data_IF_789575953211
#
_entry.id   IF_789575953211
#
_cell.length_a   1.000
_cell.length_b   1.000
_cell.length_c   1.000
_cell.angle_alpha   90.00
_cell.angle_beta   90.00
_cell.angle_gamma   90.00
#
_symmetry.space_group_name_H-M   'P 1'
#
loop_
_entity.id
_entity.type
_entity.pdbx_description
1 polymer ?
#
# COMPACT_ATOMS: atom_id res chain seq x y z
N UNK A 1 -10.79 5.16 -19.98
CA UNK A 1 -9.54 6.33 -19.18
C UNK A 1 -8.84 5.59 -18.22
N UNK A 2 -7.05 5.39 -18.06
CA UNK A 2 -6.30 4.76 -17.45
C UNK A 2 -5.39 5.92 -16.18
N UNK A 3 -6.44 6.76 -15.48
CA UNK A 3 -5.75 7.11 -14.54
C UNK A 3 -5.99 6.27 -13.40
N UNK A 4 -5.24 7.14 -12.38
CA UNK A 4 -5.16 6.43 -11.22
C UNK A 4 -7.03 5.66 -10.26
N UNK A 5 -8.07 7.03 -10.61
CA UNK A 5 -9.12 6.37 -10.61
C UNK A 5 -10.06 4.98 -11.17
N UNK A 6 -9.23 5.27 -12.32
CA UNK A 6 -9.53 3.82 -12.99
C UNK A 6 -8.87 2.31 -12.85
N UNK A 7 -7.80 2.31 -12.72
CA UNK A 7 -6.73 1.52 -11.95
C UNK A 7 -7.59 0.88 -11.16
N UNK A 8 -7.87 1.69 -9.81
CA UNK A 8 -8.34 1.55 -8.89
C UNK A 8 -10.40 0.58 -9.03
N UNK A 9 -10.48 1.14 -10.33
CA UNK A 9 -11.78 0.85 -10.20
C UNK A 9 -11.79 -0.63 -11.20
N UNK A 10 -10.48 -0.88 -11.64
CA UNK A 10 -10.71 -1.83 -12.94
C UNK A 10 -9.73 -3.56 -11.70
N UNK A 11 -8.95 -2.95 -11.00
CA UNK A 11 -8.53 -3.90 -10.06
C UNK A 11 -9.07 -4.21 -8.93
N UNK A 12 -9.81 -3.30 -8.49
CA UNK A 12 -11.04 -3.64 -7.09
C UNK A 12 -10.09 -3.79 -5.84
N UNK A 13 -9.36 -3.49 -5.80
CA UNK A 13 -8.03 -3.93 -4.58
C UNK A 13 -8.87 -4.01 -2.99
N UNK A 14 -8.28 -4.68 -1.86
CA UNK A 14 -8.69 -4.93 -0.65
C UNK A 14 -7.75 -3.74 -0.20
N UNK A 15 -6.36 -3.55 -0.39
CA UNK A 15 -5.80 -2.39 -0.11
C UNK A 15 -5.13 -1.29 -0.57
N UNK A 16 -5.23 0.03 -0.45
CA UNK A 16 -4.61 0.61 -1.60
C UNK A 16 -3.83 1.53 -0.34
N UNK A 17 -2.05 1.91 -1.38
CA UNK A 17 -1.25 2.63 -0.36
C UNK A 17 -1.16 3.31 -1.30
N UNK A 18 -1.29 4.79 -0.88
CA UNK A 18 -1.05 6.47 -2.06
C UNK A 18 -0.02 6.88 -1.18
N UNK A 19 0.80 7.62 -1.43
CA UNK A 19 2.05 8.88 -1.26
C UNK A 19 1.98 9.59 -2.11
N UNK A 20 2.69 10.99 -1.40
CA UNK A 20 2.74 12.23 -1.94
C UNK A 20 1.14 12.81 -2.64
N UNK A 21 0.14 12.47 -1.82
CA UNK A 21 -1.13 12.80 -1.72
C UNK A 21 -1.60 14.41 -1.39
N UNK A 22 -1.34 15.61 -2.12
CA UNK A 22 -1.89 16.49 -1.91
C UNK A 22 -3.33 16.84 -1.50
N UNK A 23 -3.81 17.56 -0.87
CA UNK A 23 -5.32 18.15 -0.49
C UNK A 23 -5.76 18.31 -2.03
N UNK A 24 -5.68 18.70 -2.86
CA UNK A 24 -6.19 18.75 -4.28
C UNK A 24 -6.53 17.41 -4.70
N UNK A 25 -5.18 16.32 -4.72
CA UNK A 25 -5.52 14.83 -5.16
C UNK A 25 -6.23 14.43 -4.39
N UNK A 26 -6.30 14.88 -3.41
CA UNK A 26 -7.50 13.89 -2.38
C UNK A 26 -8.87 14.52 -2.67
N UNK A 27 -8.72 15.88 -3.31
CA UNK A 27 -10.67 15.83 -3.56
C UNK A 27 -10.84 15.25 -4.61
N UNK A 28 -9.94 15.23 -5.71
CA UNK A 28 -10.30 14.75 -7.13
C UNK A 28 -10.63 13.19 -6.19
N UNK A 29 -9.81 12.30 -5.83
CA UNK A 29 -9.86 10.86 -5.42
C UNK A 29 -11.33 10.94 -5.20
N UNK A 30 -11.53 11.62 -3.89
CA UNK A 30 -12.98 11.65 -2.66
C UNK A 30 -14.22 11.70 -4.15
N UNK A 31 -14.38 12.22 -5.56
CA UNK A 31 -15.55 12.14 -6.03
C UNK A 31 -15.75 11.21 -6.79
N UNK A 32 -14.51 9.76 -6.58
CA UNK A 32 -14.43 8.87 -7.66
C UNK A 32 -15.49 7.80 -6.88
N UNK A 33 -16.32 7.35 -7.39
CA UNK A 33 -17.78 6.16 -7.10
C UNK A 33 -17.14 5.30 -6.09
N UNK A 34 -16.05 4.57 -6.51
CA UNK A 34 -15.26 3.89 -5.50
C UNK A 34 -14.80 4.26 -4.20
N UNK A 35 -14.71 5.36 -4.04
CA UNK A 35 -14.66 5.75 -2.36
C UNK A 35 -15.26 5.17 -1.39
N UNK A 36 -15.88 5.67 -1.78
CA UNK A 36 -16.80 5.42 -0.70
C UNK A 36 -17.05 3.91 -0.17
N UNK A 37 -16.65 2.73 -1.20
CA UNK A 37 -16.42 1.59 -0.42
C UNK A 37 -14.82 1.43 0.45
N UNK A 38 -14.34 2.26 0.68
CA UNK A 38 -12.92 2.06 1.25
C UNK A 38 -12.89 3.42 2.60
N UNK A 39 -12.75 2.59 3.74
CA UNK A 39 -12.11 3.37 4.96
C UNK A 39 -10.61 3.98 4.39
N UNK A 40 -10.81 5.39 5.16
CA UNK A 40 -9.74 5.74 4.82
C UNK A 40 -8.67 6.36 6.36
N UNK A 41 -7.47 5.95 6.16
CA UNK A 41 -6.32 6.30 7.28
C UNK A 41 -5.26 7.34 6.74
N UNK A 42 -5.23 8.45 7.38
CA UNK A 42 -4.44 9.44 6.86
C UNK A 42 -4.11 9.90 8.79
N UNK A 43 -2.55 10.16 8.32
CA UNK A 43 -1.84 11.30 9.68
C UNK A 43 -2.60 12.57 9.25
N UNK A 44 -3.09 13.54 10.36
CA UNK A 44 -3.71 14.41 10.38
C UNK A 44 -2.74 15.86 9.78
N UNK A 45 -1.38 15.94 9.48
CA UNK A 45 -0.76 17.00 9.81
C UNK A 45 0.15 17.09 8.42
N UNK A 46 0.25 16.40 7.42
CA UNK A 46 0.95 16.71 6.38
C UNK A 46 0.15 16.66 5.09
N UNK A 47 0.75 17.85 4.27
CA UNK A 47 0.75 17.76 3.32
C UNK A 47 1.65 18.11 2.03
N UNK A 48 2.52 17.29 1.27
CA UNK A 48 1.73 15.77 0.78
C UNK A 48 1.85 15.03 1.91
N UNK A 49 0.78 13.97 1.74
CA UNK A 49 0.83 13.18 2.92
C UNK A 49 0.36 11.19 2.22
N UNK A 50 0.99 10.19 2.83
CA UNK A 50 0.79 8.98 2.99
C UNK A 50 -1.24 8.69 3.26
N UNK A 51 -1.32 8.09 2.12
CA UNK A 51 -3.06 7.69 1.99
C UNK A 51 -3.15 5.93 2.48
N UNK A 52 -3.44 5.54 3.39
CA UNK A 52 -4.05 3.75 3.31
C UNK A 52 -5.58 4.03 3.43
N UNK A 53 -6.17 2.99 2.51
CA UNK A 53 -7.54 2.82 2.07
C UNK A 53 -7.37 1.13 2.74
N UNK A 54 -8.27 0.79 3.23
CA UNK A 54 -9.12 -0.62 3.03
C UNK A 54 -10.42 -0.35 3.19
N UNK A 55 -10.71 -1.49 2.36
CA UNK A 55 -12.21 -2.12 1.50
C UNK A 55 -12.86 -2.29 2.79
N UNK A 56 -14.17 -1.89 2.50
CA UNK A 56 -15.58 -2.11 3.47
C UNK A 56 -16.16 -3.56 3.10
N UNK A 57 -15.71 -4.76 3.79
CA UNK A 57 -16.38 -5.63 3.35
C UNK A 57 -18.15 -5.62 3.90
N UNK A 58 -18.79 -6.60 3.47
CA UNK A 58 -20.21 -6.68 3.58
C UNK A 58 -20.65 -6.96 4.79
N UNK A 59 -21.15 -6.53 5.82
CA UNK A 59 -21.44 -6.87 7.49
C UNK A 59 -20.13 -5.79 8.39
N UNK A 60 -19.77 -5.20 8.13
CA UNK A 60 -19.23 -4.00 8.94
C UNK A 60 -19.72 -3.36 8.78
N UNK A 61 -20.38 -2.94 10.20
CA UNK A 61 -21.71 -2.38 10.67
C UNK A 61 -20.34 -1.52 11.86
N UNK A 62 -19.33 -1.10 11.75
CA UNK A 62 -18.20 -0.53 11.76
C UNK A 62 -18.37 0.75 11.39
N UNK A 63 -18.96 1.07 10.01
CA UNK A 63 -19.17 2.40 9.61
C UNK A 63 -19.18 3.89 9.98
N UNK A 64 -20.02 4.16 10.96
CA UNK A 64 -20.19 4.72 12.21
C UNK A 64 -19.46 5.24 13.55
N UNK A 65 -18.52 4.40 13.46
CA UNK A 65 -17.30 4.49 14.98
C UNK A 65 -16.41 4.79 14.35
N UNK A 66 -15.86 6.00 15.01
CA UNK A 66 -14.28 6.68 15.28
C UNK A 66 -13.44 5.33 15.50
N UNK A 67 -12.22 5.27 14.43
CA UNK A 67 -11.60 4.13 14.93
C UNK A 67 -11.21 3.73 16.15
N UNK A 68 -11.68 2.88 16.81
CA UNK A 68 -11.53 2.08 17.91
C UNK A 68 -10.57 1.90 17.93
N UNK A 69 -9.11 1.87 19.24
CA UNK A 69 -8.24 1.95 19.60
C UNK A 69 -7.50 0.47 18.62
N UNK A 70 -8.42 -0.39 18.79
CA UNK A 70 -7.61 -2.04 18.09
C UNK A 70 -7.81 -2.12 16.33
N UNK A 71 -8.44 -0.70 15.71
CA UNK A 71 -7.45 -1.24 14.54
C UNK A 71 -6.84 -0.47 14.03
N UNK A 72 -5.93 0.37 15.05
CA UNK A 72 -4.82 1.34 14.82
C UNK A 72 -3.95 0.29 15.39
N UNK A 73 -2.39 0.13 15.15
CA UNK A 73 -1.32 -0.38 16.27
C UNK A 73 -1.05 0.88 17.07
N UNK A 74 -0.93 0.74 18.75
CA UNK A 74 -0.90 1.79 19.10
C UNK A 74 0.73 1.98 18.83
N UNK A 75 0.93 3.51 19.03
CA UNK A 75 2.31 4.02 19.05
C UNK A 75 2.82 3.48 17.49
N UNK A 76 2.62 3.76 16.40
CA UNK A 76 3.34 4.14 15.19
C UNK A 76 4.69 4.67 15.23
N UNK A 77 5.45 4.22 14.69
CA UNK A 77 7.21 5.32 14.27
C UNK A 77 6.53 6.09 13.24
N UNK A 78 7.48 7.07 13.33
CA UNK A 78 7.13 8.49 12.80
C UNK A 78 7.40 7.91 11.36
N UNK A 79 6.14 8.46 10.27
CA UNK A 79 6.01 8.36 9.22
C UNK A 79 5.88 7.15 8.58
N UNK A 80 5.47 6.13 9.33
CA UNK A 80 4.39 4.92 9.35
C UNK A 80 2.93 4.98 10.04
N UNK A 81 1.93 4.84 8.59
CA UNK A 81 0.71 4.81 8.73
C UNK A 81 0.36 3.35 8.74
N UNK A 82 -0.46 2.54 9.64
CA UNK A 82 -0.89 1.57 9.19
C UNK A 82 -2.29 1.20 9.89
N UNK A 83 -2.76 -0.01 9.68
CA UNK A 83 -4.13 -0.53 9.64
C UNK A 83 -4.04 -1.94 10.06
N UNK A 84 -5.06 -2.56 10.74
CA UNK A 84 -5.58 -4.07 10.56
C UNK A 84 -6.77 -4.17 9.46
N UNK A 85 -6.80 -5.20 8.87
CA UNK A 85 -7.80 -5.68 8.28
C UNK A 85 -8.15 -7.41 8.75
N UNK A 86 -9.26 -7.24 9.04
CA UNK A 86 -9.81 -8.54 9.58
C UNK A 86 -10.17 -9.18 8.39
N UNK A 87 -9.50 -10.90 7.55
CA UNK A 87 -9.98 -11.80 6.98
C UNK A 87 -11.22 -12.18 7.28
N UNK A 88 -12.39 -12.72 6.86
CA UNK A 88 -13.21 -13.52 7.11
C UNK A 88 -13.37 -14.44 5.92
N UNK A 89 -12.85 -15.44 6.36
CA UNK A 89 -13.45 -16.85 5.69
C UNK A 89 -14.99 -16.92 5.44
N UNK A 90 -15.79 -16.25 4.32
CA UNK A 90 -16.79 -17.27 4.29
C UNK A 90 -17.34 -18.57 5.04
N UNK A 91 -18.08 -18.62 6.47
CA UNK A 91 -18.04 -19.57 6.54
C UNK A 91 -19.42 -19.98 6.17
N UNK A 92 -19.83 -21.34 6.06
CA UNK A 92 -21.04 -21.73 5.75
C UNK A 92 -22.48 -21.26 6.17
N UNK A 93 -22.31 -21.11 7.62
CA UNK A 93 -23.22 -20.64 8.39
C UNK A 93 -23.42 -19.02 7.93
N UNK A 94 -22.76 -18.02 7.36
CA UNK A 94 -23.51 -16.74 7.17
C UNK A 94 -24.44 -16.82 6.55
N UNK A 95 -25.06 -17.95 5.85
CA UNK A 95 -26.51 -18.01 5.01
C UNK A 95 -27.55 -18.44 5.64
N UNK A 96 -27.53 -18.45 6.80
CA UNK A 96 -28.31 -19.10 7.77
C UNK A 96 -28.21 -17.90 9.07
N UNK A 97 -27.83 -16.93 8.94
CA UNK A 97 -27.60 -15.93 9.69
C UNK A 97 -28.94 -14.34 9.37
N UNK A 98 -28.74 -14.73 8.17
CA UNK A 98 -29.91 -13.76 7.56
C UNK A 98 -31.34 -14.07 8.61
N UNK A 99 -31.48 -14.75 9.00
CA UNK A 99 -33.28 -15.39 9.31
C UNK A 99 -33.59 -14.49 10.82
N UNK A 100 -32.49 -14.14 11.33
CA UNK A 100 -32.71 -13.96 12.65
C UNK A 100 -32.68 -12.40 13.16
N UNK A 101 -33.01 -11.46 12.71
CA UNK A 101 -32.29 -9.60 12.73
C UNK A 101 -33.67 -9.19 13.23
N UNK A 102 -34.45 -10.30 14.40
CA UNK A 102 -35.13 -9.62 15.29
C UNK A 102 -35.45 -9.53 17.02
N UNK A 103 -33.92 -9.74 17.56
CA UNK A 103 -34.09 -9.21 19.08
C UNK A 103 -32.70 -8.31 19.17
N UNK A 104 -33.68 -7.37 19.61
CA UNK A 104 -33.38 -6.13 20.53
C UNK A 104 -32.38 -6.70 21.51
N UNK A 105 -30.96 -7.00 22.46
CA UNK A 105 -30.52 -7.00 23.40
C UNK A 105 -28.86 -6.70 23.00
N UNK A 106 -28.61 -5.29 22.93
CA UNK A 106 -26.82 -4.81 22.86
C UNK A 106 -26.36 -5.10 24.13
N UNK A 107 -25.68 -6.32 24.77
CA UNK A 107 -24.80 -6.40 25.32
C UNK A 107 -23.46 -6.31 24.30
N UNK A 108 -22.39 -5.35 24.64
CA UNK A 108 -21.33 -5.52 23.76
C UNK A 108 -20.34 -5.82 24.65
N UNK A 109 -20.52 -7.51 24.50
CA UNK A 109 -18.99 -8.41 24.68
C UNK A 109 -18.31 -7.66 23.95
N UNK A 110 -16.85 -8.17 24.28
CA UNK A 110 -15.70 -7.92 23.57
C UNK A 110 -15.15 -8.93 22.94
N UNK A 111 -15.76 -9.04 21.47
CA UNK A 111 -15.35 -10.59 21.20
C UNK A 111 -14.08 -9.93 20.53
N UNK A 112 -13.25 -10.15 21.16
CA UNK A 112 -11.78 -11.37 21.17
C UNK A 112 -12.45 -11.66 19.46
N UNK A 113 -12.57 -11.55 18.70
CA UNK A 113 -12.51 -11.87 17.05
C UNK A 113 -11.01 -12.81 17.41
N UNK A 114 -10.86 -14.06 17.17
CA UNK A 114 -10.16 -15.37 16.83
C UNK A 114 -10.23 -14.62 15.37
N UNK A 115 -9.95 -13.38 14.32
CA UNK A 115 -10.02 -14.21 12.86
C UNK A 115 -8.43 -14.55 12.52
N UNK A 116 -9.07 -15.78 12.46
CA UNK A 116 -7.88 -16.49 12.19
C UNK A 116 -6.80 -16.08 11.16
N UNK A 117 -7.39 -14.91 10.10
CA UNK A 117 -6.72 -14.25 9.17
C UNK A 117 -6.15 -13.22 9.34
N UNK A 118 -5.75 -12.80 10.65
CA UNK A 118 -5.71 -10.69 10.29
C UNK A 118 -4.32 -10.61 9.33
N UNK A 119 -4.31 -9.33 9.01
CA UNK A 119 -3.20 -8.46 7.90
C UNK A 119 -3.20 -7.37 8.74
N UNK A 120 -1.71 -7.17 9.08
CA UNK A 120 -1.33 -5.40 9.16
C UNK A 120 -0.87 -5.09 8.30
N UNK A 121 -1.20 -4.09 7.64
CA UNK A 121 -1.29 -3.27 6.24
C UNK A 121 -0.44 -2.33 6.51
N UNK A 122 0.66 -1.87 6.49
CA UNK A 122 1.62 -0.59 6.29
C UNK A 122 1.73 0.18 5.34
N UNK A 123 1.98 1.65 5.25
CA UNK A 123 2.82 2.28 4.39
C UNK A 123 3.67 3.49 4.60
N UNK A 124 4.30 3.72 4.25
CA UNK A 124 5.22 4.60 4.58
C UNK A 124 6.29 5.37 3.10
N UNK A 125 6.39 6.35 3.26
CA UNK A 125 7.14 7.54 2.84
C UNK A 125 8.57 7.96 3.58
N UNK A 126 9.90 7.10 2.29
CA UNK A 126 10.75 7.57 2.55
C UNK A 126 11.45 8.99 2.36
N UNK A 127 12.47 10.15 2.58
CA UNK A 127 12.70 11.11 2.12
C UNK A 127 13.60 10.40 0.94
N UNK A 128 13.25 10.83 -0.27
CA UNK A 128 14.85 10.94 -1.26
C UNK A 128 15.61 11.13 -1.01
N UNK A 129 16.45 10.86 -1.25
CA UNK A 129 17.89 10.86 -1.85
C UNK A 129 18.69 12.19 -1.63
N UNK A 130 19.12 13.03 -0.91
CA UNK A 130 19.78 14.00 -0.77
C UNK A 130 21.32 14.25 -1.60
N UNK A 131 21.79 15.31 -2.07
CA UNK A 131 23.54 15.12 -1.73
C UNK A 131 24.11 14.92 -0.77
N UNK A 132 23.82 15.47 0.39
CA UNK A 132 24.20 14.99 2.01
C UNK A 132 23.78 13.71 2.31
N UNK A 133 23.43 12.71 1.31
CA UNK A 133 23.07 11.63 2.28
C UNK A 133 24.26 10.19 1.85
N UNK A 134 24.71 10.25 3.29
CA UNK A 134 25.84 9.19 3.41
C UNK A 134 25.22 8.02 3.49
N UNK A 135 25.21 7.28 2.51
CA UNK A 135 24.82 5.58 2.32
C UNK A 135 23.34 5.38 3.04
N UNK A 136 22.59 6.48 2.58
CA UNK A 136 21.44 6.15 3.02
C UNK A 136 20.79 5.41 4.39
N UNK A 137 21.79 6.30 5.27
CA UNK A 137 22.13 5.77 7.07
C UNK A 137 20.52 5.97 7.68
N UNK A 138 19.99 7.27 7.03
CA UNK A 138 18.56 7.75 8.03
C UNK A 138 17.41 6.33 7.09
N UNK A 139 17.75 5.96 5.95
CA UNK A 139 16.71 5.36 5.45
C UNK A 139 17.10 4.09 5.93
N UNK A 140 18.10 3.37 6.42
CA UNK A 140 18.25 2.27 6.42
C UNK A 140 17.36 1.73 8.07
N UNK A 141 18.33 3.31 8.72
CA UNK A 141 17.57 3.16 10.25
C UNK A 141 16.14 3.35 10.50
N UNK A 142 15.61 3.81 9.85
CA UNK A 142 13.91 3.69 9.49
C UNK A 142 13.40 2.56 9.31
N UNK A 143 13.90 1.85 8.32
CA UNK A 143 13.97 0.45 8.17
C UNK A 143 13.78 -1.01 9.20
N UNK A 144 14.83 -0.50 9.65
CA UNK A 144 15.12 -0.99 11.08
C UNK A 144 14.38 -0.75 12.46
N UNK A 145 13.48 0.32 12.10
CA UNK A 145 12.54 1.03 13.12
C UNK A 145 11.60 0.38 12.98
N UNK A 146 11.02 0.16 11.92
CA UNK A 146 9.79 -0.60 11.41
C UNK A 146 9.80 -2.16 11.85
N UNK A 147 10.71 -2.58 11.23
CA UNK A 147 10.60 -4.13 11.67
C UNK A 147 10.89 -3.65 12.95
N UNK A 148 11.41 -3.44 13.99
CA UNK A 148 11.24 -3.50 15.02
C UNK A 148 9.76 -3.10 15.85
N UNK A 149 9.50 -2.27 15.03
CA UNK A 149 7.75 -2.12 15.17
C UNK A 149 6.92 -3.44 15.01
N UNK A 150 6.66 -3.99 14.36
CA UNK A 150 5.99 -5.12 13.47
C UNK A 150 6.76 -6.70 14.34
N UNK A 151 7.85 -6.18 14.87
CA UNK A 151 8.24 -7.60 15.98
C UNK A 151 7.74 -7.36 16.76
N UNK A 152 7.80 -6.52 17.68
CA UNK A 152 6.77 -5.90 18.92
C UNK A 152 5.20 -6.31 19.20
N UNK A 153 4.79 -5.99 17.87
CA UNK A 153 3.09 -6.38 17.79
C UNK A 153 2.79 -7.58 17.30
N UNK A 154 3.86 -8.90 17.05
CA UNK A 154 3.82 -9.93 17.07
C UNK A 154 2.92 -10.37 16.25
N UNK A 155 2.83 -10.04 14.82
CA UNK A 155 1.97 -9.66 14.02
C UNK A 155 2.69 -11.35 13.01
N UNK A 156 1.57 -12.27 12.29
CA UNK A 156 2.32 -12.79 11.78
C UNK A 156 1.93 -12.79 10.39
N UNK A 157 0.76 -12.34 9.85
CA UNK A 157 0.69 -11.95 8.38
C UNK A 157 0.87 -10.39 8.59
N UNK A 158 1.82 -9.49 7.79
CA UNK A 158 2.07 -8.12 7.85
C UNK A 158 2.68 -8.11 5.84
N UNK A 159 1.98 -6.55 5.68
CA UNK A 159 2.66 -6.04 4.61
C UNK A 159 2.75 -4.94 4.67
N UNK A 160 3.96 -4.05 4.70
CA UNK A 160 4.84 -3.01 4.59
C UNK A 160 4.89 -2.25 2.63
N UNK A 161 3.97 -1.52 2.63
CA UNK A 161 3.99 -0.85 1.33
C UNK A 161 4.34 0.18 1.19
N UNK A 162 5.34 1.08 0.18
CA UNK A 162 5.42 2.28 -0.21
C UNK A 162 6.43 2.88 -1.11
N UNK A 163 6.96 4.02 -0.59
CA UNK A 163 7.93 4.75 -1.12
C UNK A 163 8.82 4.54 -0.12
N UNK A 164 10.12 3.83 -0.35
CA UNK A 164 11.26 3.28 0.61
C UNK A 164 12.46 4.12 -0.16
N UNK A 165 11.99 5.04 -1.80
CA UNK A 165 13.18 5.95 -2.23
C UNK A 165 14.87 5.03 -1.69
N UNK A 166 15.02 4.12 -1.63
CA UNK A 166 16.03 3.20 -1.78
C UNK A 166 16.61 2.96 -3.07
N UNK A 167 18.01 2.98 -3.26
CA UNK A 167 18.44 2.66 -4.79
C UNK A 167 19.83 1.21 -4.88
N UNK A 168 19.19 0.10 -5.49
CA UNK A 168 19.76 -0.57 -4.93
C UNK A 168 21.13 -1.03 -5.65
N UNK A 169 21.24 0.10 -6.34
CA UNK A 169 22.92 0.12 -7.13
C UNK A 169 23.85 1.29 -5.57
N UNK A 170 23.05 2.12 -5.40
CA UNK A 170 24.11 2.99 -4.51
C UNK A 170 23.56 2.68 -3.25
N UNK A 171 23.08 2.15 -2.57
CA UNK A 171 22.62 1.85 -1.67
C UNK A 171 22.87 0.60 -0.84
N UNK A 172 22.41 -0.70 -1.67
CA UNK A 172 22.02 -2.08 -2.04
C UNK A 172 20.74 -2.12 -1.58
N UNK A 173 20.36 -3.82 -1.55
CA UNK A 173 19.20 -4.13 -1.16
C UNK A 173 18.64 -3.84 0.28
N UNK A 174 17.36 -3.65 -0.15
CA UNK A 174 16.79 -3.44 1.08
C UNK A 174 17.02 -3.94 2.50
N UNK A 175 17.23 -3.41 3.61
CA UNK A 175 17.77 -4.08 4.81
C UNK A 175 17.06 -5.01 5.53
N UNK A 176 16.32 -5.62 4.77
CA UNK A 176 15.67 -6.89 5.53
C UNK A 176 16.45 -7.52 6.65
N UNK A 177 16.06 -7.65 7.56
CA UNK A 177 16.51 -8.43 8.77
C UNK A 177 16.77 -9.91 8.62
N UNK A 178 17.83 -10.50 8.71
CA UNK A 178 18.08 -11.96 9.02
C UNK A 178 17.13 -12.82 9.48
N UNK A 179 16.51 -13.80 8.84
CA UNK A 179 15.88 -14.54 9.32
C UNK A 179 14.37 -14.13 9.96
N UNK A 180 14.12 -13.15 9.75
CA UNK A 180 12.52 -12.13 9.98
C UNK A 180 11.68 -12.79 9.32
N UNK A 181 11.41 -13.62 8.38
CA UNK A 181 10.18 -14.36 7.83
C UNK A 181 9.97 -12.83 6.98
N UNK A 182 10.40 -11.92 6.99
CA UNK A 182 9.95 -10.74 6.00
C UNK A 182 10.68 -11.03 4.24
N UNK A 183 9.98 -10.78 3.78
CA UNK A 183 10.92 -11.22 1.65
C UNK A 183 10.04 -9.70 1.35
N UNK A 184 11.39 -9.54 0.03
CA UNK A 184 10.28 -8.02 -0.57
C UNK A 184 9.34 -9.19 -2.26
N UNK A 185 8.24 -8.75 -1.76
CA UNK A 185 6.90 -9.63 -2.74
C UNK A 185 7.81 -9.69 -4.47
N UNK A 186 8.44 -8.79 -5.06
CA UNK A 186 9.07 -8.10 -6.31
C UNK A 186 10.28 -9.50 -6.67
N UNK A 187 11.34 -9.25 -5.58
CA UNK A 187 12.27 -10.25 -5.91
C UNK A 187 11.48 -12.18 -5.74
N UNK A 188 10.99 -12.12 -4.46
CA UNK A 188 10.34 -13.61 -4.63
C UNK A 188 9.54 -14.11 -5.86
N UNK A 189 8.79 -13.19 -6.56
CA UNK A 189 7.81 -13.37 -7.42
C UNK A 189 8.39 -13.36 -8.87
N UNK A 190 9.59 -12.31 -8.81
CA UNK A 190 9.74 -11.76 -10.19
C UNK A 190 11.23 -12.49 -10.27
N UNK A 191 12.38 -13.36 -9.77
CA UNK A 191 13.23 -13.38 -9.57
C UNK A 191 14.43 -13.83 -11.27
N UNK A 192 13.46 -13.71 -11.96
CA UNK A 192 14.25 -14.07 -13.21
C UNK A 192 14.15 -13.04 -13.99
N UNK A 193 13.35 -12.11 -14.62
CA UNK A 193 13.74 -11.30 -15.59
C UNK A 193 12.74 -10.07 -15.93
N UNK A 194 12.80 -8.83 -14.69
CA UNK A 194 12.31 -7.50 -14.95
C UNK A 194 13.55 -7.13 -13.88
N UNK A 195 13.83 -6.08 -13.68
CA UNK A 195 14.25 -5.19 -12.64
C UNK A 195 13.31 -4.21 -12.08
N UNK A 196 12.38 -4.29 -12.30
CA UNK A 196 11.08 -3.75 -11.44
C UNK A 196 11.02 -2.74 -11.30
N UNK A 197 11.79 -1.65 -12.20
CA UNK A 197 11.68 0.08 -11.95
C UNK A 197 10.40 0.45 -12.11
N UNK A 198 10.25 0.81 -10.66
CA UNK A 198 8.86 1.67 -10.64
C UNK A 198 8.85 3.06 -10.55
N UNK A 199 10.73 3.52 -10.70
CA UNK A 199 10.74 5.02 -11.59
C UNK A 199 12.16 4.60 -12.49
N UNK A 200 11.62 5.12 -14.06
CA UNK A 200 11.73 4.69 -15.45
C UNK A 200 11.71 5.83 -16.06
N UNK A 201 13.21 6.52 -16.14
CA UNK A 201 13.25 8.16 -16.69
C UNK A 201 13.23 7.58 -18.20
N UNK A 202 13.18 6.51 -18.88
CA UNK A 202 13.09 5.85 -20.18
C UNK A 202 11.68 5.72 -20.44
N UNK A 203 11.01 5.15 -19.92
CA UNK A 203 9.39 4.12 -19.83
C UNK A 203 8.84 5.52 -19.80
N UNK A 204 8.75 5.92 -18.75
CA UNK A 204 7.72 7.36 -18.87
C UNK A 204 8.39 8.72 -19.07
N UNK A 205 7.63 9.31 -20.32
CA UNK A 205 7.78 10.41 -20.76
C UNK A 205 7.78 11.68 -19.84
N UNK A 206 7.07 11.58 -18.62
CA UNK A 206 7.10 12.61 -17.74
C UNK A 206 8.28 12.93 -17.10
N UNK A 207 9.40 11.95 -17.03
CA UNK A 207 10.00 12.60 -16.67
C UNK A 207 11.22 12.73 -17.79
N UNK A 208 10.89 13.24 -18.72
CA UNK A 208 12.25 13.97 -19.76
C UNK A 208 12.34 15.40 -19.32
N UNK A 209 13.67 15.59 -18.95
CA UNK A 209 14.07 16.89 -18.31
C UNK A 209 14.69 16.67 -16.97
N UNK A 210 14.09 15.58 -16.06
CA UNK A 210 14.06 15.35 -15.22
C UNK A 210 15.56 14.57 -14.62
N UNK A 211 15.81 14.17 -13.42
CA UNK A 211 16.96 13.33 -13.38
C UNK A 211 16.62 12.09 -14.05
N UNK A 212 17.91 11.35 -14.50
CA UNK A 212 17.43 10.04 -15.39
C UNK A 212 17.72 8.96 -14.56
N UNK A 213 17.08 8.02 -14.63
CA UNK A 213 17.46 6.99 -13.39
C UNK A 213 16.09 5.54 -13.88
N UNK A 214 17.38 4.69 -13.41
CA UNK A 214 16.12 3.00 -13.37
C UNK A 214 16.19 2.64 -12.23
N UNK A 215 15.12 2.83 -11.13
CA UNK A 215 15.08 2.87 -10.05
C UNK A 215 14.08 1.95 -9.43
N UNK A 216 14.22 1.75 -8.37
CA UNK A 216 12.54 0.62 -7.93
C UNK A 216 12.36 1.54 -6.34
N UNK A 217 11.99 2.76 -5.79
CA UNK A 217 11.60 2.75 -5.10
C UNK A 217 10.42 2.51 -3.97
N UNK A 218 9.46 2.05 -4.58
CA UNK A 218 8.41 1.36 -4.77
C UNK A 218 8.32 -0.02 -4.28
N UNK A 219 7.88 -0.43 -3.23
CA UNK A 219 8.32 -2.13 -2.55
C UNK A 219 6.62 -2.44 -1.71
N UNK A 220 6.66 -3.90 -1.93
CA UNK A 220 6.12 -4.79 -1.04
C UNK A 220 7.09 -5.42 -0.57
N UNK A 221 6.97 -5.27 0.82
CA UNK A 221 7.70 -5.82 1.83
C UNK A 221 6.57 -6.89 2.66
N UNK A 222 6.78 -8.16 2.61
CA UNK A 222 5.81 -9.25 3.32
C UNK A 222 6.12 -10.13 4.69
N UNK A 223 5.92 -10.17 5.49
CA UNK A 223 5.63 -11.49 6.03
C UNK A 223 4.67 -12.37 6.42
N UNK A 224 4.20 -13.38 5.52
CA UNK A 224 2.98 -13.60 5.55
C UNK A 224 2.79 -15.23 6.36
N UNK A 225 2.35 -15.68 7.15
CA UNK A 225 2.32 -17.11 7.65
C UNK A 225 1.06 -17.49 7.37
N UNK A 226 -0.33 -17.31 6.95
CA UNK A 226 -1.91 -17.57 6.47
C UNK A 226 -1.58 -17.67 5.04
N UNK A 227 -1.01 -16.49 4.19
CA UNK A 227 -0.90 -16.11 2.66
C UNK A 227 -0.13 -16.32 2.00
N UNK A 228 -0.02 -17.07 0.81
CA UNK A 228 0.93 -17.19 0.20
C UNK A 228 0.83 -16.03 -0.87
N UNK A 229 2.19 -15.52 -1.57
CA UNK A 229 2.51 -14.06 -2.07
C UNK A 229 1.58 -14.90 -4.02
N UNK A 230 0.74 -14.35 -4.05
CA UNK A 230 0.33 -15.05 -5.87
C UNK A 230 0.41 -14.22 -6.95
N UNK A 231 0.73 -13.20 -6.94
CA UNK A 231 1.28 -12.46 -8.23
C UNK A 231 1.96 -10.94 -8.03
N UNK A 232 2.52 -10.36 -8.43
CA UNK A 232 3.12 -8.96 -8.51
C UNK A 232 3.31 -8.60 -10.09
N UNK A 233 2.52 -7.22 -10.29
CA UNK A 233 2.58 -6.52 -11.78
C UNK A 233 2.26 -4.79 -11.17
N UNK A 234 3.21 -4.01 -12.06
CA UNK A 234 3.59 -2.83 -12.43
C UNK A 234 1.98 -2.40 -13.30
N UNK A 235 1.36 -1.25 -12.82
CA UNK A 235 0.50 -0.59 -13.44
C UNK A 235 0.68 0.74 -13.69
N UNK A 236 -0.20 1.26 -13.79
CA UNK A 236 -0.30 3.05 -14.67
C UNK A 236 0.94 3.11 -15.67
N UNK A 237 1.26 2.21 -16.38
CA UNK A 237 2.38 1.43 -17.28
C UNK A 237 1.98 3.00 -18.47
N UNK A 238 0.37 2.97 -18.77
CA UNK A 238 -0.14 3.76 -19.71
C UNK A 238 -0.11 4.60 -20.07
N UNK A 239 -0.66 5.32 -20.91
CA UNK A 239 -0.70 6.88 -21.24
C UNK A 239 -2.35 6.84 -20.72
N UNK A 240 -2.85 8.18 -20.16
CA UNK A 240 -4.05 8.49 -20.04
C UNK A 240 -4.53 9.11 -21.55
N UNK A 241 -5.29 8.22 -22.10
CA UNK A 241 -6.05 8.98 -23.45
C UNK A 241 -6.92 10.07 -23.63
N UNK A 242 -5.90 10.90 -24.08
CA UNK A 242 -6.26 12.71 -24.74
C UNK A 242 -6.14 13.20 -23.57
N UNK A 243 -4.88 12.77 -22.90
CA UNK A 243 -4.38 14.23 -21.69
C UNK A 243 -2.52 13.63 -22.10
N UNK A 244 -2.26 15.64 -22.80
CA UNK A 244 -0.99 15.59 -23.49
C UNK A 244 -0.27 16.76 -22.19
N UNK A 245 0.91 16.75 -22.46
CA UNK A 245 1.38 17.95 -21.97
C UNK A 245 2.49 18.77 -22.53
N UNK A 246 3.01 19.94 -22.77
CA UNK A 246 4.15 20.67 -23.85
C UNK A 246 5.23 19.92 -22.88
N UNK A 247 6.64 19.77 -22.77
CA UNK A 247 7.30 20.29 -22.47
C UNK A 247 8.11 21.47 -22.89
N UNK A 248 9.34 21.60 -22.08
CA UNK A 248 10.48 22.89 -21.82
C UNK A 248 10.86 22.93 -23.63
N UNK A 249 11.06 21.83 -24.59
CA UNK A 249 11.24 22.33 -25.43
C UNK A 249 10.31 22.48 -27.02
N UNK A 250 9.45 22.42 -25.95
CA UNK A 250 7.48 22.57 -26.40
C UNK A 250 7.31 21.17 -27.28
N UNK A 251 7.33 20.35 -26.78
CA UNK A 251 7.07 18.83 -27.65
C UNK A 251 6.19 18.23 -27.10
N UNK A 252 4.92 17.85 -27.92
CA UNK A 252 3.74 17.33 -27.00
C UNK A 252 3.75 15.92 -26.49
N UNK A 253 4.15 15.42 -25.42
CA UNK A 253 4.15 14.64 -24.43
C UNK A 253 3.04 14.06 -24.03
N UNK A 254 2.47 12.29 -23.68
CA UNK A 254 1.42 12.06 -23.45
C UNK A 254 2.04 12.19 -21.91
N UNK A 255 0.91 12.06 -20.85
CA UNK A 255 0.69 12.05 -19.79
C UNK A 255 0.40 10.46 -18.83
N UNK A 256 1.34 9.92 -18.09
CA UNK A 256 0.92 8.50 -17.28
C UNK A 256 0.07 9.07 -16.06
N UNK A 257 -0.19 8.33 -15.24
CA UNK A 257 -0.88 8.97 -13.67
C UNK A 257 -0.28 8.65 -12.70
N UNK A 258 0.94 8.70 -12.72
CA UNK A 258 2.28 9.39 -11.93
C UNK A 258 3.55 9.04 -13.17
N UNK A 259 4.38 10.29 -12.19
CA UNK A 259 6.07 10.00 -12.48
C UNK A 259 6.25 8.63 -11.60
N UNK A 260 6.01 7.71 -11.60
CA UNK A 260 6.28 6.93 -10.84
C UNK A 260 4.80 5.40 -11.25
N UNK A 261 5.67 4.60 -11.77
CA UNK A 261 4.68 3.53 -11.48
C UNK A 261 4.07 2.57 -10.66
N UNK A 262 3.03 2.36 -10.84
CA UNK A 262 2.20 1.72 -9.46
C UNK A 262 2.93 0.16 -9.10
N UNK A 263 2.57 -0.53 -8.03
CA UNK A 263 2.35 -2.11 -7.74
C UNK A 263 1.24 -2.72 -7.62
N UNK A 264 0.81 -3.53 -7.84
CA UNK A 264 -0.22 -4.33 -7.63
C UNK A 264 0.02 -5.68 -7.35
N UNK A 265 -0.03 -5.80 -6.05
CA UNK A 265 0.31 -7.60 -5.39
C UNK A 265 -1.05 -7.97 -5.07
N UNK A 266 -1.05 -9.14 -5.68
CA UNK A 266 -1.81 -10.69 -5.25
C UNK A 266 -1.41 -11.30 -4.15
N UNK A 267 -2.23 -11.52 -2.93
CA UNK A 267 -2.09 -12.70 -1.93
C UNK A 267 -3.08 -13.85 -2.17
N UNK A 268 -2.72 -14.66 -1.80
CA UNK A 268 -3.99 -15.96 -1.37
C UNK A 268 -4.04 -16.57 -0.05
N UNK A 269 -4.36 -16.58 0.54
CA UNK A 269 -4.59 -17.52 1.51
C UNK A 269 -3.83 -19.14 1.63
N UNK A 270 -3.37 -19.40 2.55
CA UNK A 270 -2.41 -21.09 2.09
C UNK A 270 -3.71 -21.79 2.54
N UNK A 271 -3.58 -23.06 1.18
CA UNK A 271 -4.28 -24.36 1.49
C UNK A 271 -4.33 -25.15 2.63
N UNK A 272 -4.83 -25.33 3.47
CA UNK A 272 -4.38 -25.93 5.28
C UNK A 272 -4.31 -27.45 4.06
#
# INVERSE_FOLDING_TARGET
>A
MHSISDLIASHDPDVIFLQEVTGYMKDILRRSPWWEQYREFTAPTSSPCSILLTKLHAGDDRCDIMPEPWLRPPGDPAGLLSAFLDWKRPTDTDRDAVKDRKKKNRRLHPMCCDCEHRLHAATCRFPGPTQSDIRSVDRIGRAHEYFRHFANCSDHNAVLAGDMSLDDDLDGPFPIPAGSGWVDAWCELRASDVAGWTYDSVANPMLRGFKPGLTRPDRFLCKLRDFDLYSIEMVGTEAIRGVTYYDDNGDLLPVLPSHRFGLLLTISPKQA
#
